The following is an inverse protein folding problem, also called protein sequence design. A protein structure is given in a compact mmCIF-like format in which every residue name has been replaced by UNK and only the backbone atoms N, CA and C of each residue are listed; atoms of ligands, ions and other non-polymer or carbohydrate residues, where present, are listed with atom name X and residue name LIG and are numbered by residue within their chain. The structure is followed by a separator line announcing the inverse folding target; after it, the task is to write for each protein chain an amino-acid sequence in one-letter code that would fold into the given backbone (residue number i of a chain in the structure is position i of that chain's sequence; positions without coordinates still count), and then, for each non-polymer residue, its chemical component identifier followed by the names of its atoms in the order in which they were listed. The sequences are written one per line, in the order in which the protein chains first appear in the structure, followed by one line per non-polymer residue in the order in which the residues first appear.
data_IF_039194706553
#
_entry.id   IF_039194706553
#
_cell.length_a   1.000
_cell.length_b   1.000
_cell.length_c   1.000
_cell.angle_alpha   90.00
_cell.angle_beta   90.00
_cell.angle_gamma   90.00
#
_symmetry.space_group_name_H-M   'P 1'
#
loop_
_entity.id
_entity.type
_entity.pdbx_description
1 polymer ?
#
# COMPACT_ATOMS: atom_id res chain seq x y z
N UNK A 1 8.11 -12.06 18.27
CA UNK A 1 6.05 -11.55 17.88
C UNK A 1 6.43 -10.74 17.08
N UNK A 2 5.35 -11.15 15.94
CA UNK A 2 5.46 -9.65 14.94
C UNK A 2 5.45 -8.34 15.68
N UNK A 3 5.41 -7.26 14.83
CA UNK A 3 6.02 -6.10 15.15
C UNK A 3 5.78 -5.03 13.72
N UNK A 4 4.98 -4.18 13.74
CA UNK A 4 4.45 -3.55 12.13
C UNK A 4 4.57 -2.37 12.42
N UNK A 5 5.95 -1.38 12.13
CA UNK A 5 6.07 0.18 12.47
C UNK A 5 6.16 1.01 11.26
N UNK A 6 6.65 2.47 11.34
CA UNK A 6 7.29 2.61 10.72
C UNK A 6 8.68 2.42 10.85
N UNK A 7 9.44 2.62 9.87
CA UNK A 7 11.32 2.52 10.19
C UNK A 7 11.89 3.61 10.77
N UNK A 8 12.45 3.36 11.23
CA UNK A 8 13.68 4.18 12.06
C UNK A 8 15.04 4.01 11.84
N UNK A 9 16.16 5.01 12.73
CA UNK A 9 17.44 5.30 12.16
C UNK A 9 17.83 3.73 13.21
N UNK A 10 18.41 3.19 12.34
CA UNK A 10 19.19 1.85 13.05
C UNK A 10 18.39 0.99 12.66
N UNK A 11 17.33 0.60 11.82
CA UNK A 11 16.92 -0.50 11.56
C UNK A 11 17.65 -0.68 9.76
N UNK A 12 18.01 -2.43 9.86
CA UNK A 12 18.98 -2.54 8.99
C UNK A 12 17.74 -3.42 7.89
N UNK A 13 17.88 -3.72 6.72
CA UNK A 13 17.38 -4.45 5.95
C UNK A 13 18.41 -5.42 5.42
N UNK A 14 18.10 -6.70 5.28
CA UNK A 14 19.22 -7.59 5.15
C UNK A 14 20.66 -7.28 4.70
N UNK A 15 21.33 -6.84 6.01
CA UNK A 15 22.32 -5.91 6.10
C UNK A 15 22.53 -4.89 5.65
N UNK A 16 21.80 -4.06 5.06
CA UNK A 16 21.86 -2.79 4.64
C UNK A 16 20.89 -1.83 5.21
N UNK A 17 21.65 -0.90 5.47
CA UNK A 17 20.52 0.44 6.58
C UNK A 17 19.51 0.77 5.49
N UNK A 18 18.10 0.79 5.80
CA UNK A 18 17.44 1.37 4.92
C UNK A 18 17.48 2.94 4.78
N UNK A 19 17.75 3.13 3.58
CA UNK A 19 18.03 4.96 2.92
C UNK A 19 16.93 5.85 3.99
N UNK A 20 17.62 6.90 4.47
CA UNK A 20 16.97 8.12 4.84
C UNK A 20 15.85 8.87 3.89
N UNK A 21 16.35 8.92 2.54
CA UNK A 21 15.65 9.57 1.55
C UNK A 21 14.36 8.25 0.98
N UNK A 22 13.82 7.66 1.75
CA UNK A 22 12.98 7.05 1.47
C UNK A 22 12.19 6.86 2.86
N UNK A 23 10.65 6.69 2.69
CA UNK A 23 10.12 6.44 3.86
C UNK A 23 9.66 4.88 3.63
N UNK A 24 9.82 4.41 4.75
CA UNK A 24 9.65 2.77 5.00
C UNK A 24 9.32 2.60 5.69
N UNK A 25 8.34 1.30 5.66
CA UNK A 25 7.01 0.69 7.17
C UNK A 25 7.45 -1.09 7.24
N UNK A 26 7.96 -1.44 7.78
CA UNK A 26 8.54 -2.46 8.37
C UNK A 26 7.45 -3.48 9.01
N UNK A 27 8.22 -5.11 8.96
CA UNK A 27 7.82 -5.73 9.96
C UNK A 27 8.62 -6.82 10.54
N UNK A 28 8.73 -6.71 11.63
CA UNK A 28 9.97 -6.92 13.02
C UNK A 28 9.78 -8.22 13.58
N UNK A 29 10.53 -9.62 13.63
CA UNK A 29 10.36 -10.16 14.52
C UNK A 29 10.93 -9.87 15.71
N UNK A 30 10.30 -9.76 17.00
CA UNK A 30 10.95 -8.98 17.82
C UNK A 30 11.27 -10.60 19.14
N UNK A 31 11.16 -12.13 18.66
CA UNK A 31 11.30 -12.79 19.22
C UNK A 31 13.10 -13.50 18.47
N UNK A 32 13.16 -13.32 17.87
CA UNK A 32 14.57 -13.20 17.11
C UNK A 32 15.80 -12.64 18.43
N UNK A 33 16.83 -12.70 18.99
CA UNK A 33 17.45 -12.03 19.58
C UNK A 33 18.38 -10.88 19.22
N UNK A 34 18.47 -10.82 17.90
CA UNK A 34 18.87 -10.01 17.56
C UNK A 34 17.88 -9.03 17.01
N UNK A 35 18.41 -7.84 17.72
CA UNK A 35 17.63 -6.34 17.33
C UNK A 35 17.44 -5.93 16.16
N UNK A 36 17.62 -6.79 15.01
CA UNK A 36 18.00 -6.31 13.89
C UNK A 36 17.29 -7.22 12.66
N UNK A 37 16.13 -8.16 13.03
CA UNK A 37 15.38 -8.86 12.43
C UNK A 37 14.31 -8.37 11.73
N UNK A 38 14.18 -7.63 10.71
CA UNK A 38 13.54 -6.72 9.65
C UNK A 38 12.72 -8.09 8.83
N UNK A 39 11.62 -8.31 8.81
CA UNK A 39 11.84 -9.67 8.32
C UNK A 39 10.54 -9.16 7.04
N UNK A 40 9.86 -8.09 6.82
CA UNK A 40 9.49 -7.42 5.46
C UNK A 40 9.88 -5.73 5.57
N UNK A 41 9.44 -5.06 4.61
CA UNK A 41 9.33 -4.18 4.15
C UNK A 41 8.48 -3.58 3.37
N UNK A 42 7.79 -2.22 3.29
CA UNK A 42 6.81 -1.74 2.49
C UNK A 42 8.45 -0.11 2.08
N UNK A 43 8.65 -0.14 0.69
CA UNK A 43 9.35 1.67 1.00
C UNK A 43 8.13 2.08 -0.17
N UNK A 44 7.99 3.23 0.43
CA UNK A 44 6.73 3.97 -0.33
C UNK A 44 7.36 5.78 -0.62
N UNK A 45 6.88 6.30 -1.14
CA UNK A 45 6.68 8.23 -0.87
C UNK A 45 5.39 8.49 -1.27
N UNK A 46 5.18 9.81 -0.77
CA UNK A 46 3.96 10.61 -1.28
C UNK A 46 4.31 10.92 -2.30
N UNK A 47 3.41 11.66 -2.99
CA UNK A 47 3.30 11.91 -4.61
C UNK A 47 1.96 12.40 -4.84
N UNK A 48 2.75 13.72 -6.27
CA UNK A 48 1.17 14.08 -6.36
C UNK A 48 0.44 13.22 -6.48
N UNK A 49 -0.70 13.69 -7.35
CA UNK A 49 -1.72 12.58 -8.53
C UNK A 49 -1.39 12.33 -9.69
N UNK A 50 -1.13 10.93 -9.71
CA UNK A 50 -0.38 10.38 -10.80
C UNK A 50 -0.67 10.65 -11.94
N UNK A 51 -0.78 11.38 -13.01
CA UNK A 51 -0.76 11.44 -14.64
C UNK A 51 -0.72 10.12 -15.10
N UNK A 52 -2.16 9.14 -14.70
CA UNK A 52 -2.58 7.97 -15.55
C UNK A 52 -3.22 8.92 -16.74
N UNK A 53 -2.47 8.81 -17.62
CA UNK A 53 -3.51 9.57 -19.47
C UNK A 53 -5.04 8.67 -19.86
N UNK A 54 -4.97 7.83 -18.65
CA UNK A 54 -6.36 7.03 -18.86
C UNK A 54 -6.90 6.68 -17.93
N UNK A 55 -6.88 7.10 -17.04
CA UNK A 55 -7.48 6.95 -15.21
C UNK A 55 -8.18 8.67 -15.18
N UNK A 56 -9.72 7.96 -14.36
CA UNK A 56 -10.26 8.69 -13.64
C UNK A 56 -9.89 8.21 -12.25
N UNK A 57 -9.47 8.88 -11.44
CA UNK A 57 -9.91 8.54 -10.02
C UNK A 57 -11.24 8.80 -9.79
N UNK A 58 -11.59 8.06 -8.86
CA UNK A 58 -13.14 8.28 -8.15
C UNK A 58 -13.85 9.40 -8.21
N UNK A 59 -14.86 10.04 -8.89
CA UNK A 59 -15.08 10.90 -9.28
C UNK A 59 -15.47 12.65 -7.58
N UNK A 60 -14.54 12.16 -6.67
CA UNK A 60 -14.36 12.92 -5.08
C UNK A 60 -13.02 12.84 -4.55
N UNK A 61 -12.21 12.02 -5.39
CA UNK A 61 -10.77 11.93 -5.35
C UNK A 61 -9.86 13.41 -5.00
N UNK A 62 -10.22 14.50 -3.58
CA UNK A 62 -9.62 15.88 -3.88
C UNK A 62 -8.63 15.71 -4.45
N UNK A 63 -8.04 16.95 -5.39
CA UNK A 63 -6.95 17.00 -6.19
C UNK A 63 -6.11 17.83 -5.50
N UNK A 64 -5.65 18.16 -4.50
CA UNK A 64 -5.30 18.38 -3.02
C UNK A 64 -4.59 17.02 -1.92
N UNK A 65 -4.73 16.26 -2.24
CA UNK A 65 -4.64 14.67 -1.95
C UNK A 65 -3.67 14.23 -1.58
N UNK A 66 -3.34 13.75 -0.24
CA UNK A 66 -2.16 12.75 -0.24
C UNK A 66 -2.12 11.21 -1.03
N UNK A 67 -1.68 11.19 -2.31
CA UNK A 67 -1.28 10.08 -3.14
C UNK A 67 0.17 9.10 -2.32
N UNK A 68 -0.12 8.08 -2.10
CA UNK A 68 1.00 7.41 -1.33
C UNK A 68 1.27 6.42 -2.68
N UNK A 69 2.83 6.51 -3.30
CA UNK A 69 3.12 5.67 -4.41
C UNK A 69 3.88 4.30 -2.90
N UNK A 70 3.69 2.88 -3.50
CA UNK A 70 4.23 1.98 -2.93
C UNK A 70 5.18 1.49 -3.55
N UNK A 71 6.48 1.75 -4.11
CA UNK A 71 7.77 1.10 -4.75
C UNK A 71 7.96 -0.54 -4.58
N UNK A 72 7.88 -0.81 -3.19
CA UNK A 72 8.42 -2.40 -3.18
C UNK A 72 7.56 -2.55 -1.87
N UNK A 73 7.13 -3.86 -1.95
CA UNK A 73 6.23 -4.72 -0.78
C UNK A 73 7.62 -6.05 -0.97
N UNK A 74 8.67 -6.17 -0.21
CA UNK A 74 9.18 -7.60 0.32
C UNK A 74 9.36 -7.99 1.80
N UNK A 75 9.48 -9.55 1.47
CA UNK A 75 9.40 -10.30 2.69
C UNK A 75 10.99 -11.05 3.01
N UNK A 76 11.25 -11.42 3.31
CA UNK A 76 12.49 -12.28 3.66
C UNK A 76 11.66 -13.74 3.22
N UNK A 77 12.70 -14.75 2.70
CA UNK A 77 11.92 -16.04 2.32
C UNK A 77 11.70 -16.95 3.68
N UNK A 78 12.00 -16.89 4.54
CA UNK A 78 11.54 -17.50 5.69
C UNK A 78 10.67 -17.18 6.12
N UNK A 79 10.10 -16.19 6.21
CA UNK A 79 9.12 -15.51 6.19
C UNK A 79 7.63 -15.59 5.26
N UNK A 80 8.23 -15.73 3.99
CA UNK A 80 7.43 -15.92 2.42
C UNK A 80 6.18 -17.14 3.29
N UNK A 81 4.86 -16.87 2.48
CA UNK A 81 3.73 -18.05 3.08
C UNK A 81 2.69 -17.73 4.29
N UNK A 82 3.64 -16.77 5.18
CA UNK A 82 3.12 -17.05 6.34
C UNK A 82 2.10 -15.83 6.75
N UNK A 83 1.66 -15.18 5.51
CA UNK A 83 0.77 -13.51 5.78
C UNK A 83 1.39 -12.91 6.16
N UNK A 84 2.69 -12.57 6.20
CA UNK A 84 3.34 -11.38 6.56
C UNK A 84 3.34 -10.40 5.33
N UNK A 85 3.26 -10.44 4.44
CA UNK A 85 2.90 -9.27 3.66
C UNK A 85 1.65 -8.75 3.69
N UNK A 86 0.95 -9.53 3.89
CA UNK A 86 -0.90 -8.90 3.62
C UNK A 86 -1.14 -8.09 4.53
N UNK A 87 -0.19 -9.00 6.22
CA UNK A 87 -0.93 -8.46 7.55
C UNK A 87 0.34 -6.92 7.49
N UNK A 88 1.49 -6.92 6.81
CA UNK A 88 2.22 -5.41 6.88
C UNK A 88 1.39 -4.36 6.25
N UNK A 89 0.80 -4.58 4.93
CA UNK A 89 -0.16 -4.07 3.84
C UNK A 89 -1.24 -3.54 4.71
N UNK A 90 -1.85 -4.20 5.26
CA UNK A 90 -3.09 -3.56 5.94
C UNK A 90 -2.38 -2.80 7.28
N UNK A 91 -1.51 -2.92 8.13
CA UNK A 91 -1.28 -1.96 9.35
C UNK A 91 -0.58 -0.54 8.39
N UNK A 92 0.19 -0.99 7.56
CA UNK A 92 0.42 0.68 6.50
C UNK A 92 -0.28 1.00 6.39
N UNK A 93 -1.41 0.43 5.41
CA UNK A 93 -2.43 1.45 4.97
C UNK A 93 -3.46 2.13 5.92
N UNK A 94 -3.44 1.19 7.25
CA UNK A 94 -4.00 1.82 8.69
C UNK A 94 -3.36 2.71 9.29
N UNK A 95 -2.29 2.91 8.90
CA UNK A 95 -0.73 3.80 9.44
C UNK A 95 -1.05 5.37 8.92
N UNK A 96 -1.34 5.25 7.57
CA UNK A 96 -1.33 6.39 6.47
C UNK A 96 -2.47 6.83 6.35
N UNK A 97 -3.68 6.07 7.01
CA UNK A 97 -4.65 6.68 7.48
C UNK A 97 -5.12 8.05 8.87
N UNK A 98 -3.99 7.12 9.50
CA UNK A 98 -4.04 7.85 10.36
C UNK A 98 -2.85 9.06 10.51
N UNK A 99 -2.30 8.96 9.76
CA UNK A 99 -0.90 10.10 9.92
C UNK A 99 -1.21 11.18 8.64
N UNK A 100 -1.63 10.54 7.73
CA UNK A 100 -2.14 11.42 6.61
C UNK A 100 -3.19 12.50 7.05
N UNK A 101 -3.08 13.89 6.69
CA UNK A 101 -3.72 14.81 6.96
C UNK A 101 -4.96 14.58 5.64
N UNK A 102 -5.12 14.14 4.69
CA UNK A 102 -6.01 13.76 3.42
C UNK A 102 -5.96 12.89 2.62
N UNK A 103 -5.49 11.55 2.97
CA UNK A 103 -5.15 10.72 2.51
C UNK A 103 -6.02 10.14 1.23
N UNK A 104 -5.83 10.12 0.15
CA UNK A 104 -6.67 9.69 -1.20
C UNK A 104 -6.43 8.42 -1.11
N UNK A 105 -5.38 8.20 -1.95
CA UNK A 105 -5.14 6.80 -2.02
C UNK A 105 -3.69 6.13 -1.77
N UNK A 106 -3.48 5.00 -1.88
CA UNK A 106 -2.52 4.13 -2.39
C UNK A 106 -2.37 3.48 -3.68
N UNK A 107 -1.20 3.28 -3.86
CA UNK A 107 -1.52 2.78 -5.43
C UNK A 107 0.75 2.46 -5.67
N UNK A 108 0.26 1.41 -6.78
CA UNK A 108 1.32 0.16 -7.04
C UNK A 108 1.32 -0.08 -8.31
N UNK A 109 2.92 -0.30 -9.21
CA UNK A 109 2.48 -1.20 -10.08
C UNK A 109 3.31 -2.74 -9.78
N UNK A 110 2.98 -3.83 -10.71
CA UNK A 110 3.48 -5.00 -10.35
C UNK A 110 3.65 -5.30 -12.24
N UNK A 111 4.76 -6.20 -12.68
CA UNK A 111 5.03 -6.92 -13.43
C UNK A 111 3.62 -8.18 -13.24
N UNK A 112 3.18 -8.06 -14.83
CA UNK A 112 1.78 -9.09 -14.73
C UNK A 112 2.33 -9.97 -14.47
N UNK A 113 3.43 -10.78 -14.82
CA UNK A 113 4.05 -12.26 -14.89
C UNK A 113 4.24 -12.08 -13.12
N UNK A 114 4.57 -11.45 -12.55
CA UNK A 114 4.68 -11.89 -11.15
C UNK A 114 2.98 -12.23 -9.69
N UNK A 115 3.05 -13.16 -10.39
CA UNK A 115 1.78 -13.90 -10.02
C UNK A 115 1.40 -13.76 -8.52
N UNK A 116 2.64 -14.11 -7.61
CA UNK A 116 2.31 -13.73 -6.44
C UNK A 116 2.12 -12.33 -6.02
N UNK A 117 2.83 -11.78 -6.22
CA UNK A 117 2.30 -10.34 -6.12
C UNK A 117 0.84 -9.81 -6.68
N UNK A 118 0.47 -10.08 -7.68
CA UNK A 118 -0.66 -9.56 -8.20
C UNK A 118 -1.53 -10.31 -7.39
N UNK A 119 -1.68 -11.70 -7.16
CA UNK A 119 -2.73 -12.35 -5.57
C UNK A 119 -2.39 -12.04 -4.31
N UNK A 120 -1.12 -11.49 -3.72
CA UNK A 120 -1.13 -10.43 -2.77
C UNK A 120 -2.13 -9.13 -3.06
N UNK A 121 -1.85 -8.13 -4.08
CA UNK A 121 -2.36 -7.03 -3.79
C UNK A 121 -4.18 -7.37 -4.52
N UNK A 122 -4.69 -7.84 -4.96
CA UNK A 122 -5.93 -8.55 -5.16
C UNK A 122 -6.49 -8.83 -3.84
N UNK A 123 -6.16 -9.98 -3.19
CA UNK A 123 -6.64 -10.29 -1.59
C UNK A 123 -6.40 -9.00 -0.53
N UNK A 124 -5.59 -7.92 -0.77
CA UNK A 124 -5.53 -6.97 -0.25
C UNK A 124 -6.22 -5.77 -0.34
N UNK A 125 -7.67 -6.09 -1.25
CA UNK A 125 -8.67 -5.04 -1.68
C UNK A 125 -8.37 -4.07 -2.67
N UNK A 126 -7.11 -3.81 -3.44
CA UNK A 126 -6.52 -3.36 -4.01
C UNK A 126 -7.40 -3.65 -5.52
N UNK A 127 -7.60 -2.50 -5.78
CA UNK A 127 -8.53 -2.46 -7.52
C UNK A 127 -7.73 -2.63 -8.60
N UNK A 128 -7.63 -3.27 -9.51
CA UNK A 128 -6.74 -3.17 -10.78
C UNK A 128 -7.20 -1.51 -11.43
N UNK A 129 -6.67 -0.89 -12.01
CA UNK A 129 -6.92 0.27 -12.60
C UNK A 129 -6.55 0.19 -14.35
N UNK A 130 -4.87 0.00 -14.36
CA UNK A 130 -4.80 -0.09 -15.87
C UNK A 130 -3.90 -1.38 -15.55
N UNK A 131 -3.61 -1.81 -17.44
CA UNK A 131 -2.97 -2.48 -17.69
C UNK A 131 -1.99 -1.25 -18.52
N UNK A 132 -0.48 -1.54 -18.61
CA UNK A 132 -0.04 -0.42 -19.22
C UNK A 132 1.06 -1.48 -20.01
N UNK A 133 1.22 -1.37 -21.40
CA UNK A 133 2.58 -1.71 -22.54
C UNK A 133 3.15 -0.52 -22.00
N UNK A 134 4.80 -0.68 -22.40
CA UNK A 134 5.31 -1.66 -22.75
C UNK A 134 5.69 -2.82 -21.99
N UNK A 135 5.92 -2.65 -20.86
CA UNK A 135 6.64 -4.02 -19.77
C UNK A 135 5.53 -4.66 -19.29
N UNK A 136 4.27 -4.65 -19.33
CA UNK A 136 3.40 -5.51 -19.25
C UNK A 136 3.24 -5.64 -17.79
N UNK A 137 2.67 -4.08 -17.16
CA UNK A 137 2.52 -3.93 -15.34
C UNK A 137 0.92 -3.89 -15.88
N UNK A 138 0.82 -4.10 -14.19
CA UNK A 138 -0.51 -4.02 -14.01
C UNK A 138 -0.12 -2.74 -13.03
N UNK A 139 -1.15 -1.93 -12.81
CA UNK A 139 -1.54 -0.50 -11.79
C UNK A 139 -2.70 -1.14 -11.35
N UNK A 140 -2.32 -0.78 -9.54
CA UNK A 140 -3.16 -0.82 -8.40
C UNK A 140 -3.81 0.24 -7.45
N UNK A 141 -4.88 0.38 -7.27
CA UNK A 141 -5.17 1.63 -6.27
C UNK A 141 -5.76 0.74 -4.69
N UNK A 142 -5.91 1.34 -3.84
CA UNK A 142 -6.42 1.54 -2.56
C UNK A 142 -7.07 2.71 -2.28
N UNK A 143 -7.95 2.83 -2.44
CA UNK A 143 -8.43 4.08 -2.03
C UNK A 143 -8.87 4.39 -0.56
N UNK A 144 -8.04 5.20 -0.17
CA UNK A 144 -8.04 5.28 1.32
C UNK A 144 -9.33 5.81 2.14
N UNK A 145 -10.06 6.86 1.20
CA UNK A 145 -11.88 7.25 1.04
C UNK A 145 -12.74 6.25 1.36
N UNK A 146 -13.89 6.29 1.98
CA UNK A 146 -14.46 5.18 2.08
C UNK A 146 -15.63 6.54 1.00
N UNK A 147 -16.12 5.27 -0.23
CA UNK A 147 -17.13 5.36 -1.33
C UNK A 147 -18.05 5.77 -0.53
N UNK A 148 -18.80 7.25 -0.29
CA UNK A 148 -19.85 7.58 0.52
C UNK A 148 -21.34 6.73 -0.63
N UNK A 149 -21.55 5.26 0.10
CA UNK A 149 -22.36 5.38 -0.76
C UNK A 149 -23.89 6.31 -0.72
N UNK A 150 -24.15 7.19 -1.90
CA UNK A 150 -25.48 7.81 -1.84
C UNK A 150 -26.35 6.65 -1.25
N UNK A 151 -26.84 6.72 -0.32
CA UNK A 151 -28.68 6.39 -0.22
C UNK A 151 -28.89 6.92 -0.70
N UNK A 152 -29.76 7.06 -1.65
CA UNK A 152 -30.89 7.17 -2.52
C UNK A 152 -32.32 7.05 -1.69
N UNK A 153 -32.71 7.78 -0.47
CA UNK A 153 -33.82 7.36 0.29
C UNK A 153 -34.58 8.10 -0.64
N UNK A 154 -35.84 7.03 -1.63
CA UNK A 154 -36.24 7.35 -2.50
C UNK A 154 -37.62 8.08 -1.72
N UNK A 155 -38.05 9.15 -1.68
CA UNK A 155 -38.99 9.47 -1.00
C UNK A 155 -40.52 9.01 -1.91
N UNK A 156 -40.87 7.79 -2.05
CA UNK A 156 -42.00 7.37 -2.08
C UNK A 156 -42.89 7.99 -1.05
N UNK A 157 -44.28 8.64 -1.17
CA UNK A 157 -45.56 8.69 -0.71
C UNK A 157 -45.75 10.12 -1.47
N UNK A 158 -46.62 10.31 -2.49
CA UNK A 158 -48.16 9.84 -2.86
C UNK A 158 -48.81 10.96 -2.00
N UNK A 159 -49.28 12.15 -2.40
CA UNK A 159 -49.88 13.37 -1.77
C UNK A 159 -50.14 13.93 -2.89
#
# INVERSE_FOLDING_TARGET
GLQYRPARSGDYWQGEPIPSNMTAFIAVDTTEKSEKAVIGIIKHRKTDMPTFTNFKFPPNSPEDGDYINIYWVKVNERWRGKGVATEMLKRFLAYIKATSTHPVAAWLEVESTNWPAVRLYKSAHFELVARGAPFDFYRYIFPMTKKRRRIFIGRSTLG
#
